data_IF_121712465808
#
_entry.id   IF_121712465808
#
_cell.length_a   1.000
_cell.length_b   1.000
_cell.length_c   1.000
_cell.angle_alpha   90.00
_cell.angle_beta   90.00
_cell.angle_gamma   90.00
#
_symmetry.space_group_name_H-M   'P 1'
#
loop_
_entity.id
_entity.type
_entity.pdbx_description
1 polymer ?
#
# COMPACT_ATOMS: atom_id res chain seq x y z
N UNK A 1 -5.39 -11.46 -7.84
CA UNK A 1 -4.60 -9.94 -7.51
C UNK A 1 -2.84 -10.58 -7.56
N UNK A 2 -2.42 -11.84 -7.05
CA UNK A 2 -0.95 -11.91 -7.47
C UNK A 2 -0.91 -12.15 -9.09
N UNK A 3 -1.31 -12.34 -9.93
CA UNK A 3 -1.03 -12.33 -11.54
C UNK A 3 -0.41 -11.35 -12.08
N UNK A 4 -1.24 -10.02 -11.44
CA UNK A 4 -0.24 -9.16 -11.78
C UNK A 4 1.24 -8.66 -11.58
N UNK A 5 1.44 -8.77 -10.53
CA UNK A 5 3.21 -9.35 -9.86
C UNK A 5 3.67 -10.63 -10.25
N UNK A 6 3.27 -11.68 -10.93
CA UNK A 6 4.07 -12.45 -11.29
C UNK A 6 3.70 -12.99 -12.81
N UNK A 7 2.78 -12.42 -13.65
CA UNK A 7 2.57 -12.90 -14.76
C UNK A 7 2.22 -11.39 -16.02
N UNK A 8 3.15 -10.53 -15.26
CA UNK A 8 2.64 -8.89 -16.42
C UNK A 8 2.80 -9.56 -17.34
N UNK A 9 3.35 -8.52 -18.49
CA UNK A 9 4.20 -8.67 -20.06
C UNK A 9 5.20 -8.72 -20.12
N UNK A 10 5.84 -9.64 -20.53
CA UNK A 10 7.57 -9.86 -20.27
C UNK A 10 7.83 -10.69 -18.54
N UNK A 11 7.47 -10.90 -18.17
CA UNK A 11 7.53 -11.64 -16.78
C UNK A 11 8.00 -13.08 -17.15
N UNK A 12 9.14 -13.28 -17.03
CA UNK A 12 9.62 -14.84 -16.61
C UNK A 12 8.94 -15.43 -15.58
N UNK A 13 8.18 -16.52 -16.05
CA UNK A 13 7.91 -17.55 -14.83
C UNK A 13 8.51 -18.69 -15.10
N UNK A 14 8.09 -19.69 -13.32
CA UNK A 14 8.72 -20.81 -13.26
C UNK A 14 7.67 -21.65 -13.42
N UNK A 15 7.27 -22.70 -14.41
CA UNK A 15 6.37 -23.39 -13.84
C UNK A 15 6.97 -25.37 -14.60
N UNK A 16 6.96 -26.08 -13.16
CA UNK A 16 7.89 -27.08 -13.43
C UNK A 16 9.37 -26.62 -13.42
N UNK A 17 10.26 -26.07 -12.79
CA UNK A 17 11.69 -25.52 -12.78
C UNK A 17 12.31 -25.00 -14.03
N UNK A 18 10.88 -24.88 -14.70
CA UNK A 18 11.32 -24.35 -16.80
C UNK A 18 10.70 -22.93 -16.61
N UNK A 19 11.66 -22.03 -17.26
CA UNK A 19 11.09 -20.80 -17.46
C UNK A 19 10.60 -20.55 -18.65
N UNK A 20 9.20 -19.92 -18.63
CA UNK A 20 8.40 -19.50 -19.73
C UNK A 20 8.36 -18.24 -19.22
N UNK A 21 8.73 -17.09 -20.52
CA UNK A 21 8.38 -15.91 -20.44
C UNK A 21 6.71 -15.16 -20.94
N UNK A 22 5.99 -14.18 -20.40
CA UNK A 22 4.72 -13.77 -20.36
C UNK A 22 5.04 -12.84 -21.65
N UNK A 23 4.07 -13.52 -22.93
CA UNK A 23 4.22 -12.57 -23.73
C UNK A 23 3.17 -11.92 -24.74
N UNK A 24 2.04 -12.19 -24.23
CA UNK A 24 0.66 -11.07 -24.34
C UNK A 24 0.12 -11.58 -22.88
N UNK A 25 -0.60 -10.85 -22.22
CA UNK A 25 -1.90 -10.51 -21.56
C UNK A 25 -2.82 -10.00 -21.76
N UNK A 26 -4.23 -10.81 -22.23
CA UNK A 26 -5.24 -10.89 -22.51
C UNK A 26 -6.35 -10.39 -21.31
N UNK A 27 -6.78 -9.33 -20.82
CA UNK A 27 -7.65 -8.98 -19.39
C UNK A 27 -8.84 -9.22 -19.62
N UNK A 28 -9.45 -9.25 -21.11
CA UNK A 28 -10.67 -9.41 -21.51
C UNK A 28 -11.05 -11.12 -21.26
N UNK A 29 -9.96 -12.04 -21.61
CA UNK A 29 -10.17 -13.52 -21.77
C UNK A 29 -9.77 -13.70 -20.47
N UNK A 30 -8.98 -13.34 -19.65
CA UNK A 30 -8.39 -13.89 -18.90
C UNK A 30 -7.46 -14.99 -18.86
N UNK A 31 -7.16 -14.92 -20.50
CA UNK A 31 -5.66 -15.59 -20.63
C UNK A 31 -4.25 -15.16 -20.43
N UNK A 32 -3.27 -15.97 -20.45
CA UNK A 32 -1.93 -15.21 -20.90
C UNK A 32 -1.17 -16.75 -21.81
N UNK A 33 -1.07 -15.82 -22.64
CA UNK A 33 0.22 -16.05 -23.50
C UNK A 33 1.61 -16.65 -23.35
N UNK A 34 1.97 -17.70 -23.37
CA UNK A 34 3.50 -18.33 -22.83
C UNK A 34 4.65 -18.58 -23.29
N UNK A 35 5.81 -18.30 -23.47
CA UNK A 35 6.46 -19.30 -24.57
C UNK A 35 7.90 -19.70 -23.69
N UNK A 36 8.99 -20.54 -23.50
CA UNK A 36 9.77 -21.13 -22.95
C UNK A 36 10.74 -20.07 -23.37
N UNK A 37 11.56 -19.74 -22.69
CA UNK A 37 12.58 -18.80 -22.13
C UNK A 37 13.94 -19.17 -21.71
N UNK A 38 15.00 -18.43 -21.74
CA UNK A 38 16.01 -18.76 -20.70
C UNK A 38 16.18 -18.65 -19.18
N UNK A 39 17.17 -19.03 -18.74
CA UNK A 39 16.97 -18.51 -16.91
C UNK A 39 16.98 -17.55 -16.89
N UNK A 40 15.98 -16.33 -16.90
CA UNK A 40 16.20 -15.19 -16.63
C UNK A 40 15.37 -14.87 -15.16
N UNK A 41 15.66 -13.66 -14.60
CA UNK A 41 15.08 -13.36 -13.78
C UNK A 41 14.31 -11.87 -13.81
N UNK A 42 13.40 -11.71 -13.63
CA UNK A 42 12.03 -10.54 -13.86
C UNK A 42 11.46 -9.97 -12.59
N UNK A 43 12.09 -8.39 -12.42
CA UNK A 43 11.23 -7.75 -11.38
C UNK A 43 10.20 -6.78 -11.78
N UNK A 44 8.87 -6.76 -11.73
CA UNK A 44 8.11 -5.44 -11.96
C UNK A 44 8.31 -4.21 -11.07
N UNK A 45 8.11 -2.93 -12.49
CA UNK A 45 8.09 -1.82 -11.64
C UNK A 45 6.64 -1.67 -11.44
N UNK A 46 6.33 -1.47 -10.38
CA UNK A 46 5.15 -1.30 -9.93
C UNK A 46 4.77 -0.30 -9.25
N UNK A 47 4.03 0.50 -9.41
CA UNK A 47 3.38 1.34 -8.69
C UNK A 47 1.99 1.34 -7.90
N UNK A 48 1.41 1.79 -6.39
CA UNK A 48 0.72 1.46 -5.89
C UNK A 48 -0.12 2.78 -5.60
N UNK A 49 -0.98 2.86 -6.07
CA UNK A 49 -1.89 4.09 -5.37
C UNK A 49 -3.17 3.61 -4.26
N UNK A 50 -3.29 4.10 -3.90
CA UNK A 50 -4.71 4.04 -2.16
C UNK A 50 -4.95 5.48 -2.41
N UNK A 51 -6.50 5.65 -2.31
CA UNK A 51 -7.79 6.51 -2.51
C UNK A 51 -8.65 6.31 -1.39
N UNK A 52 -8.53 6.52 0.02
CA UNK A 52 -9.67 6.52 0.74
C UNK A 52 -10.76 6.84 0.56
N UNK A 53 -11.78 6.54 0.80
CA UNK A 53 -13.18 6.89 0.25
C UNK A 53 -13.99 7.59 1.93
N UNK A 54 -12.99 8.31 2.25
CA UNK A 54 -13.52 8.84 3.91
C UNK A 54 -15.37 9.82 4.03
N UNK A 55 -15.31 9.86 2.66
CA UNK A 55 -16.46 10.94 2.44
C UNK A 55 -17.82 10.44 2.74
N UNK A 56 -18.04 8.56 2.35
CA UNK A 56 -19.16 7.80 2.54
C UNK A 56 -18.89 6.81 3.23
N UNK A 57 -17.69 6.33 3.31
CA UNK A 57 -17.22 4.79 3.61
C UNK A 57 -16.20 4.97 4.57
N UNK A 58 -16.72 5.36 5.81
CA UNK A 58 -16.05 5.42 7.23
C UNK A 58 -16.64 4.08 8.19
N UNK A 59 -16.18 3.43 8.24
CA UNK A 59 -16.29 2.21 9.26
C UNK A 59 -16.32 2.41 10.52
N UNK A 60 -15.41 2.90 10.45
CA UNK A 60 -14.72 2.84 12.03
C UNK A 60 -13.69 4.63 12.01
N UNK A 61 -13.91 5.22 13.24
CA UNK A 61 -12.77 6.29 13.55
C UNK A 61 -12.73 6.56 14.96
N UNK A 62 -11.50 6.86 15.10
CA UNK A 62 -10.76 7.46 15.97
C UNK A 62 -9.96 8.58 15.93
N UNK A 63 -10.28 9.46 16.45
CA UNK A 63 -10.22 10.73 16.72
C UNK A 63 -8.67 11.45 17.54
N UNK A 64 -7.72 12.11 17.19
CA UNK A 64 -7.14 12.92 18.51
C UNK A 64 -7.12 14.33 18.25
N UNK A 65 -6.67 15.07 19.01
CA UNK A 65 -6.21 16.39 18.40
C UNK A 65 -5.52 16.91 17.46
N UNK A 66 -4.88 16.10 17.05
CA UNK A 66 -4.04 16.27 15.62
C UNK A 66 -3.71 15.06 14.88
N UNK A 67 -4.54 14.72 14.73
CA UNK A 67 -4.77 13.18 13.80
C UNK A 67 -6.29 12.74 13.71
N UNK A 68 -6.14 11.26 13.17
CA UNK A 68 -7.04 10.04 13.35
C UNK A 68 -6.32 8.95 12.79
N UNK A 69 -7.54 7.94 13.46
CA UNK A 69 -7.05 6.71 13.02
C UNK A 69 -8.15 5.88 12.31
N UNK A 70 -8.62 5.76 11.31
CA UNK A 70 -9.53 5.42 10.67
C UNK A 70 -9.93 4.03 9.80
N UNK A 71 -10.69 3.33 10.22
CA UNK A 71 -11.08 2.03 9.01
C UNK A 71 -12.40 2.16 7.83
N UNK A 72 -11.46 2.32 7.07
CA UNK A 72 -12.95 3.13 5.71
C UNK A 72 -12.62 2.10 4.23
N UNK A 73 -13.47 2.02 3.29
CA UNK A 73 -13.11 1.39 1.94
C UNK A 73 -12.15 2.54 1.15
N UNK A 74 -11.73 2.17 0.61
CA UNK A 74 -10.50 2.45 -0.61
C UNK A 74 -10.59 1.89 -1.96
N UNK A 75 -10.02 2.75 -2.38
CA UNK A 75 -9.72 2.44 -4.04
C UNK A 75 -8.18 2.53 -4.36
N UNK A 76 -7.90 1.26 -4.76
CA UNK A 76 -6.36 0.67 -4.93
C UNK A 76 -6.33 0.60 -6.42
N UNK A 77 -5.59 1.82 -6.80
CA UNK A 77 -4.83 1.01 -8.27
C UNK A 77 -3.40 0.93 -8.46
N UNK A 78 -2.72 -0.39 -9.19
CA UNK A 78 -1.89 -1.01 -9.25
C UNK A 78 -1.34 -0.58 -10.37
N UNK A 79 -0.31 -0.23 -10.65
CA UNK A 79 0.05 0.10 -12.18
C UNK A 79 1.45 -0.97 -12.19
N UNK A 80 1.64 -1.39 -13.52
CA UNK A 80 3.45 -2.06 -14.15
C UNK A 80 3.59 -1.29 -14.93
N UNK A 81 4.38 -0.62 -15.10
CA UNK A 81 4.85 0.58 -16.33
C UNK A 81 6.43 -0.17 -16.69
N UNK A 82 6.72 -1.27 -16.22
CA UNK A 82 7.89 -1.80 -16.59
C UNK A 82 8.21 -3.02 -15.85
N UNK A 83 9.62 -3.61 -16.24
CA UNK A 83 10.35 -4.88 -15.29
C UNK A 83 11.90 -4.48 -15.48
N UNK A 84 12.24 -4.90 -14.30
CA UNK A 84 13.89 -5.17 -13.70
C UNK A 84 14.25 -6.72 -14.80
N UNK A 85 14.73 -6.81 -15.26
CA UNK A 85 15.40 -8.56 -16.07
C UNK A 85 16.80 -8.43 -15.99
N UNK A 86 16.51 -9.61 -14.83
CA UNK A 86 18.89 -10.21 -14.29
C UNK A 86 18.93 -10.83 -15.63
N UNK A 87 20.20 -10.86 -16.02
CA UNK A 87 20.60 -11.99 -17.26
C UNK A 87 22.22 -12.57 -16.90
N UNK A 88 22.30 -13.40 -16.21
CA UNK A 88 23.46 -13.81 -15.67
C UNK A 88 24.11 -12.71 -14.59
N UNK A 89 25.17 -11.91 -14.72
CA UNK A 89 25.52 -10.60 -13.92
C UNK A 89 24.85 -9.17 -14.34
N UNK A 90 24.40 -9.29 -15.73
CA UNK A 90 23.92 -7.35 -15.65
C UNK A 90 22.29 -7.90 -15.90
N UNK A 91 21.99 -6.43 -15.16
CA UNK A 91 20.39 -6.38 -14.80
C UNK A 91 20.19 -5.07 -15.88
N UNK A 92 18.90 -5.01 -16.47
CA UNK A 92 18.01 -4.46 -17.28
C UNK A 92 16.86 -3.29 -17.55
N UNK A 93 16.35 -2.63 -17.37
CA UNK A 93 15.04 -2.02 -17.25
C UNK A 93 14.92 -1.84 -18.27
N UNK A 94 13.02 -2.34 -18.36
CA UNK A 94 12.41 -2.49 -19.52
C UNK A 94 11.21 -1.48 -19.26
N UNK A 95 10.88 -0.47 -19.58
CA UNK A 95 9.75 0.14 -19.89
C UNK A 95 9.00 -0.37 -21.14
N UNK A 96 7.60 -0.40 -20.58
CA UNK A 96 6.28 -0.67 -21.95
C UNK A 96 6.01 0.80 -22.90
N UNK A 97 6.97 1.80 -22.44
CA UNK A 97 6.72 2.68 -23.30
C UNK A 97 7.72 2.55 -24.44
N UNK A 98 7.46 2.93 -25.32
CA UNK A 98 8.32 3.37 -26.71
C UNK A 98 8.93 1.83 -27.09
N UNK A 99 8.67 0.58 -27.96
CA UNK A 99 9.34 -0.55 -28.73
C UNK A 99 9.58 -1.40 -27.75
N UNK A 100 8.56 -1.23 -26.92
CA UNK A 100 8.73 -2.85 -26.08
C UNK A 100 7.80 -3.65 -26.68
N UNK A 101 8.35 -4.76 -27.11
CA UNK A 101 7.40 -5.93 -27.70
C UNK A 101 6.32 -6.87 -27.04
N UNK A 102 6.19 -6.43 -25.46
CA UNK A 102 5.56 -7.11 -24.41
C UNK A 102 4.38 -6.12 -24.28
N UNK A 103 4.43 -5.13 -24.51
CA UNK A 103 3.04 -4.08 -24.16
C UNK A 103 3.64 -2.51 -24.28
N UNK A 104 2.94 -2.38 -24.53
CA UNK A 104 3.32 -0.67 -25.33
C UNK A 104 2.38 0.44 -24.46
N UNK A 105 1.73 -0.21 -23.30
CA UNK A 105 1.05 0.89 -22.45
C UNK A 105 1.36 -0.47 -21.07
N UNK A 106 1.36 0.84 -19.88
CA UNK A 106 1.26 0.34 -18.42
C UNK A 106 0.32 -0.76 -18.38
N UNK A 107 0.21 -1.87 -17.56
CA UNK A 107 -0.97 -2.40 -17.09
C UNK A 107 -1.27 -2.32 -15.67
N UNK A 108 -2.70 -1.89 -15.80
CA UNK A 108 -3.07 -0.99 -14.74
C UNK A 108 -4.43 -1.96 -14.07
N UNK A 109 -4.23 -1.98 -12.65
CA UNK A 109 -5.65 -2.72 -11.78
C UNK A 109 -6.23 -1.94 -11.19
N UNK A 110 -7.76 -1.70 -11.13
CA UNK A 110 -8.52 -1.41 -10.02
C UNK A 110 -9.03 -2.29 -8.99
N UNK A 111 -9.31 -2.04 -7.83
CA UNK A 111 -10.33 -3.11 -7.07
C UNK A 111 -10.45 -2.18 -6.03
N UNK A 112 -11.41 -2.24 -5.20
CA UNK A 112 -11.97 -1.59 -3.91
C UNK A 112 -11.69 -3.15 -3.12
N UNK A 113 -11.55 -1.90 -1.77
CA UNK A 113 -11.00 -3.16 -0.32
C UNK A 113 -11.12 -2.16 0.65
N UNK A 114 -10.85 -2.82 2.03
CA UNK A 114 -10.97 -1.82 3.37
C UNK A 114 -9.80 -1.85 3.96
N UNK A 115 -9.06 -0.90 4.25
CA UNK A 115 -7.64 -0.62 5.00
C UNK A 115 -8.34 0.38 6.07
N UNK A 116 -7.11 0.20 7.17
CA UNK A 116 -6.83 0.94 8.02
C UNK A 116 -5.45 2.62 7.58
N UNK A 117 -6.29 3.43 7.39
CA UNK A 117 -5.86 4.76 7.33
C UNK A 117 -5.13 5.84 9.12
N UNK A 118 -3.87 5.67 8.82
CA UNK A 118 -3.74 7.03 10.04
C UNK A 118 -2.59 7.95 9.56
N UNK A 119 -3.21 9.45 10.52
CA UNK A 119 -2.27 10.70 10.09
C UNK A 119 -2.11 10.98 11.41
N UNK A 120 -1.37 11.69 11.72
CA UNK A 120 -0.85 12.74 12.82
C UNK A 120 0.08 14.13 11.85
N UNK A 121 -0.17 15.21 12.50
CA UNK A 121 0.37 16.12 12.15
C UNK A 121 1.68 16.61 12.05
N UNK A 122 2.49 15.74 12.93
CA UNK A 122 3.42 16.05 12.76
C UNK A 122 4.56 15.18 12.11
N UNK A 123 5.04 16.40 11.33
CA UNK A 123 5.69 15.97 9.83
C UNK A 123 6.89 14.61 10.41
N UNK A 124 7.43 14.71 11.41
CA UNK A 124 8.46 13.51 11.72
C UNK A 124 7.82 12.10 11.74
N UNK A 125 6.48 11.74 12.06
CA UNK A 125 5.68 10.80 11.83
C UNK A 125 5.61 10.10 10.57
N UNK A 126 6.06 11.05 9.33
CA UNK A 126 5.76 10.68 7.88
C UNK A 126 7.04 9.99 7.03
N UNK A 127 7.47 9.00 8.29
CA UNK A 127 8.33 8.70 7.73
C UNK A 127 7.72 7.03 6.55
N UNK A 128 8.53 6.24 5.63
CA UNK A 128 7.89 5.28 5.15
C UNK A 128 8.64 4.05 5.51
N UNK A 129 10.06 4.05 6.33
CA UNK A 129 10.45 3.44 6.95
C UNK A 129 9.82 2.87 8.00
N UNK A 130 8.95 3.54 9.06
CA UNK A 130 8.52 3.80 10.21
C UNK A 130 6.87 3.09 9.60
N UNK A 131 6.27 3.65 8.70
CA UNK A 131 5.50 3.02 8.31
C UNK A 131 5.58 1.16 8.04
N UNK A 132 6.53 1.08 6.97
CA UNK A 132 7.19 -0.43 6.90
C UNK A 132 7.54 -1.08 8.41
N UNK A 133 7.76 -0.59 9.60
CA UNK A 133 8.63 -1.36 10.57
C UNK A 133 6.91 -1.40 11.22
N UNK A 134 6.09 -0.73 11.56
CA UNK A 134 4.47 -0.90 11.70
C UNK A 134 3.55 -1.79 11.45
N UNK A 135 3.89 -1.82 9.57
CA UNK A 135 3.36 -3.07 8.94
C UNK A 135 3.84 -4.25 9.29
N UNK A 136 5.29 -4.41 9.40
CA UNK A 136 6.40 -5.72 9.70
C UNK A 136 5.90 -6.41 11.25
N UNK A 137 5.65 -5.53 12.18
CA UNK A 137 4.92 -5.96 13.23
C UNK A 137 3.72 -6.18 13.41
N UNK A 138 2.82 -5.60 12.53
CA UNK A 138 1.51 -6.00 12.48
C UNK A 138 1.69 -7.33 11.63
N UNK A 139 2.10 -7.80 10.71
CA UNK A 139 2.44 -9.05 10.26
C UNK A 139 2.56 -10.14 10.83
N UNK A 140 3.98 -10.00 11.71
CA UNK A 140 4.39 -10.92 12.69
C UNK A 140 3.70 -11.31 13.81
N UNK A 141 2.73 -10.22 14.46
CA UNK A 141 2.40 -10.25 15.29
C UNK A 141 0.55 -11.11 15.40
N UNK A 142 -0.31 -11.18 14.51
CA UNK A 142 -0.77 -11.76 14.20
C UNK A 142 -1.15 -12.98 12.60
N UNK A 143 0.39 -13.25 12.24
CA UNK A 143 0.34 -14.37 11.50
C UNK A 143 0.28 -14.01 10.29
N UNK A 144 -0.12 -12.90 9.52
CA UNK A 144 -0.65 -12.28 8.39
C UNK A 144 0.77 -12.80 7.16
N UNK A 145 0.33 -12.78 6.29
CA UNK A 145 1.24 -12.98 4.84
C UNK A 145 1.39 -11.71 4.13
N UNK A 146 2.62 -11.31 3.89
CA UNK A 146 2.98 -10.20 3.25
C UNK A 146 2.15 -10.05 1.63
N UNK A 147 1.92 -11.04 1.20
CA UNK A 147 0.84 -11.18 0.26
C UNK A 147 -0.44 -10.58 0.15
N UNK A 148 -0.96 -10.72 1.51
CA UNK A 148 -2.29 -10.40 1.80
C UNK A 148 -2.59 -9.18 2.12
N UNK A 149 -1.99 -8.03 2.70
CA UNK A 149 -2.13 -6.76 2.93
C UNK A 149 -0.96 -6.17 2.26
N UNK A 150 -1.16 -4.97 2.01
CA UNK A 150 -0.25 -4.05 1.84
C UNK A 150 0.09 -2.71 2.53
N UNK A 151 1.08 -2.15 1.90
CA UNK A 151 1.29 -0.91 3.11
C UNK A 151 1.79 0.54 2.07
N UNK A 152 0.94 1.55 2.26
CA UNK A 152 1.24 2.53 1.42
C UNK A 152 0.92 4.15 1.95
N UNK A 153 1.57 5.04 1.18
CA UNK A 153 1.12 6.66 1.49
C UNK A 153 -0.24 6.35 0.83
N UNK A 154 -0.95 7.56 1.43
CA UNK A 154 -1.73 7.99 0.57
C UNK A 154 -2.19 10.05 0.89
N UNK A 155 -2.85 10.60 -0.14
CA UNK A 155 -3.08 11.64 -0.24
C UNK A 155 -4.15 12.62 -0.40
N UNK A 156 -4.83 13.23 0.34
CA UNK A 156 -6.20 13.12 0.11
C UNK A 156 -6.46 14.75 1.04
N UNK A 157 -7.66 15.39 -0.07
CA UNK A 157 -7.77 17.06 0.20
C UNK A 157 -8.96 17.09 1.41
N UNK A 158 -9.69 15.80 1.59
CA UNK A 158 -10.81 15.42 2.58
C UNK A 158 -10.78 14.87 3.31
N UNK A 159 -9.94 15.41 4.47
CA UNK A 159 -9.66 14.19 5.51
C UNK A 159 -10.43 14.26 6.76
N UNK A 160 -10.89 13.07 7.57
CA UNK A 160 -11.52 13.61 8.98
C UNK A 160 -11.59 14.47 9.68
N UNK A 161 -12.27 14.76 10.69
CA UNK A 161 -12.14 15.49 11.19
C UNK A 161 -11.69 17.30 11.26
N UNK A 162 -12.08 17.09 9.66
CA UNK A 162 -12.38 18.92 9.25
C UNK A 162 -10.85 19.21 9.15
N UNK A 163 -9.83 18.29 8.41
CA UNK A 163 -8.28 18.49 7.67
C UNK A 163 -8.86 18.65 6.61
N UNK A 164 -8.40 19.90 6.19
CA UNK A 164 -8.98 20.34 4.59
C UNK A 164 -8.21 19.38 3.68
N UNK A 165 -6.59 19.01 4.08
CA UNK A 165 -5.81 18.22 3.37
C UNK A 165 -4.37 17.25 3.84
N UNK A 166 -4.66 16.23 3.80
CA UNK A 166 -3.09 15.56 4.70
C UNK A 166 -2.47 14.23 3.77
N UNK A 167 -1.46 14.08 4.05
CA UNK A 167 -0.56 12.93 3.92
C UNK A 167 -0.60 11.91 4.68
N UNK A 168 -1.13 10.44 4.79
CA UNK A 168 -0.93 9.59 6.03
C UNK A 168 -0.72 8.24 5.40
N UNK A 169 -0.26 7.02 6.15
CA UNK A 169 -0.44 6.00 5.77
C UNK A 169 -1.62 5.13 5.73
N UNK A 170 -1.42 4.13 5.27
CA UNK A 170 -2.55 2.93 4.99
C UNK A 170 -1.82 1.62 5.06
N UNK A 171 -2.59 0.82 5.84
CA UNK A 171 -2.71 -0.44 5.93
C UNK A 171 -3.54 -1.26 5.47
N UNK A 172 -3.99 -2.14 4.21
CA UNK A 172 -5.40 -2.35 3.29
C UNK A 172 -4.84 -3.60 3.06
N UNK A 173 -5.91 -4.51 2.84
CA UNK A 173 -6.20 -5.89 2.20
C UNK A 173 -5.88 -5.54 0.61
N UNK A 174 -5.10 -6.93 0.32
CA UNK A 174 -4.82 -6.98 -1.17
C UNK A 174 -5.83 -7.69 -2.37
N UNK A 175 -6.98 -7.54 -1.31
CA UNK A 175 -8.20 -8.61 -1.83
C UNK A 175 -9.16 -7.81 -2.14
N UNK A 176 -9.89 -8.12 -3.34
CA UNK A 176 -10.82 -7.23 -3.63
C UNK A 176 -12.11 -7.76 -3.10
N UNK A 177 -13.04 -6.74 -2.76
CA UNK A 177 -14.06 -6.87 -1.55
C UNK A 177 -13.22 -6.99 -0.21
N UNK A 178 -12.22 -7.20 0.14
CA UNK A 178 -11.91 -7.09 1.04
C UNK A 178 -12.22 -8.19 2.26
N UNK A 179 -11.14 -8.77 3.03
CA UNK A 179 -11.55 -9.88 4.08
C UNK A 179 -11.26 -9.18 5.07
N UNK A 180 -11.14 -7.85 5.50
CA UNK A 180 -10.97 -7.13 6.66
C UNK A 180 -9.97 -7.41 7.43
N UNK A 181 -8.88 -8.14 7.19
CA UNK A 181 -7.78 -8.55 7.98
C UNK A 181 -7.22 -7.21 8.85
N UNK A 182 -6.99 -6.24 7.93
CA UNK A 182 -7.00 -5.15 8.98
C UNK A 182 -7.39 -4.21 9.64
N UNK A 183 -8.87 -4.82 9.86
CA UNK A 183 -10.16 -4.45 11.20
C UNK A 183 -9.00 -4.98 12.65
N UNK A 184 -7.90 -5.56 13.20
CA UNK A 184 -7.31 -5.99 13.74
C UNK A 184 -6.32 -5.43 14.34
N UNK A 185 -5.28 -3.80 13.24
CA UNK A 185 -5.04 -3.11 12.95
C UNK A 185 -5.28 -2.04 14.39
N UNK A 186 -6.63 -1.54 13.32
CA UNK A 186 -7.40 -0.36 14.23
C UNK A 186 -7.88 -0.91 15.47
N UNK A 187 -8.33 -1.95 16.34
CA UNK A 187 -8.17 -2.74 17.59
C UNK A 187 -7.19 -2.40 18.61
N UNK A 188 -6.18 -2.37 17.81
CA UNK A 188 -4.74 -3.18 18.45
C UNK A 188 -3.65 -2.15 17.98
N UNK A 189 -4.05 -0.83 17.92
CA UNK A 189 -2.82 -0.33 16.86
C UNK A 189 -1.93 0.41 17.89
N UNK A 190 -2.58 0.84 19.31
CA UNK A 190 -1.53 1.48 20.22
C UNK A 190 -0.30 0.05 21.08
N UNK A 191 -1.28 -1.25 20.96
CA UNK A 191 -0.25 -2.41 20.84
C UNK A 191 1.08 -3.40 20.05
N UNK A 192 0.49 -2.19 18.60
CA UNK A 192 1.60 -2.19 17.59
C UNK A 192 2.78 -2.25 18.06
N UNK A 193 1.99 -0.46 17.84
CA UNK A 193 3.05 0.51 18.43
C UNK A 193 4.09 0.39 19.55
N UNK A 194 3.97 0.04 20.73
CA UNK A 194 4.29 -0.44 21.43
C UNK A 194 5.59 -2.09 20.86
N UNK A 195 4.94 -2.76 20.32
CA UNK A 195 5.44 -3.81 20.23
C UNK A 195 6.42 -3.67 19.31
N UNK A 196 6.02 -2.43 18.10
CA UNK A 196 7.14 -2.00 17.16
C UNK A 196 8.68 -1.06 18.02
N UNK A 197 7.98 -0.18 19.03
CA UNK A 197 9.07 0.35 19.62
C UNK A 197 10.21 -0.68 20.44
N UNK A 198 9.57 -2.10 21.28
CA UNK A 198 10.35 -3.02 21.97
C UNK A 198 10.95 -3.61 20.75
N UNK A 199 10.25 -4.23 19.58
CA UNK A 199 11.17 -4.80 18.38
C UNK A 199 12.75 -3.49 18.17
N UNK A 200 12.18 -2.86 17.22
CA UNK A 200 13.39 -1.43 16.94
C UNK A 200 14.43 -1.65 18.67
N UNK A 201 14.20 -1.62 20.04
CA UNK A 201 15.44 -1.17 20.57
C UNK A 201 16.10 -2.62 21.26
N UNK A 202 15.54 -3.69 21.00
CA UNK A 202 16.01 -5.44 20.97
C UNK A 202 16.91 -5.08 19.37
N UNK A 203 16.64 -4.58 18.61
CA UNK A 203 17.57 -4.80 16.95
C UNK A 203 18.61 -3.68 17.51
N UNK A 204 18.91 -2.85 18.04
CA UNK A 204 19.99 -2.01 18.24
C UNK A 204 20.63 -1.86 19.02
N UNK A 205 20.28 -3.40 19.94
CA UNK A 205 21.29 -4.13 21.27
C UNK A 205 22.14 -5.52 20.18
N UNK A 206 21.76 -5.41 19.13
CA UNK A 206 22.71 -6.63 18.05
C UNK A 206 23.18 -5.29 17.18
N UNK A 207 23.64 -4.59 17.24
CA UNK A 207 24.51 -3.29 16.83
C UNK A 207 24.05 -3.12 15.04
N UNK A 208 22.79 -3.07 14.59
CA UNK A 208 21.97 -2.59 13.85
C UNK A 208 21.74 -0.88 14.03
N UNK A 209 22.59 -0.40 13.91
CA UNK A 209 22.42 1.20 13.84
C UNK A 209 21.21 1.34 13.16
N UNK A 210 20.08 1.83 13.56
CA UNK A 210 18.82 2.39 13.15
C UNK A 210 19.08 4.16 13.65
N UNK A 211 18.69 5.10 12.84
CA UNK A 211 18.64 6.36 12.98
C UNK A 211 17.43 6.62 14.23
N UNK A 212 18.45 7.57 15.18
CA UNK A 212 17.13 8.25 16.31
C UNK A 212 15.94 8.64 16.05
N UNK A 213 15.95 8.85 14.22
CA UNK A 213 14.78 9.72 14.27
C UNK A 213 13.70 8.62 14.67
N UNK A 214 13.59 7.23 13.76
CA UNK A 214 12.94 6.71 13.50
C UNK A 214 12.37 5.90 15.46
N UNK A 215 13.05 5.90 15.96
CA UNK A 215 12.82 5.88 17.72
C UNK A 215 11.77 6.78 18.04
N UNK A 216 12.47 8.25 17.93
CA UNK A 216 11.52 9.02 18.12
C UNK A 216 9.99 9.47 17.55
N UNK A 217 10.10 9.49 16.20
CA UNK A 217 8.84 8.67 15.34
C UNK A 217 7.68 8.11 16.01
N UNK A 218 8.26 6.20 16.23
CA UNK A 218 7.70 5.64 16.88
C UNK A 218 7.00 5.94 18.47
N UNK A 219 7.72 7.13 18.95
CA UNK A 219 7.63 7.29 20.52
C UNK A 219 6.57 8.59 20.19
N UNK A 220 6.27 9.53 19.48
CA UNK A 220 5.52 10.07 18.72
C UNK A 220 4.15 9.45 18.39
N UNK A 221 4.17 8.69 17.59
CA UNK A 221 2.93 8.01 17.45
C UNK A 221 2.69 7.33 18.67
N UNK A 222 3.02 6.92 19.28
CA UNK A 222 2.90 6.08 20.56
C UNK A 222 1.90 7.18 21.35
N UNK A 223 2.35 8.46 21.49
CA UNK A 223 1.27 9.44 22.49
C UNK A 223 0.49 9.80 22.03
N UNK A 224 0.22 9.72 20.43
CA UNK A 224 -0.61 10.03 19.84
C UNK A 224 -2.27 9.10 19.72
N UNK A 225 -1.19 7.91 19.73
CA UNK A 225 -2.32 6.70 19.77
C UNK A 225 -2.82 6.38 21.11
N UNK A 226 -2.60 6.83 22.35
CA UNK A 226 -3.27 7.07 23.58
C UNK A 226 -3.82 8.31 23.70
N UNK A 227 -3.91 9.26 23.16
CA UNK A 227 -4.66 10.25 22.66
C UNK A 227 -6.19 10.00 21.89
N UNK A 228 -5.78 8.57 20.94
CA UNK A 228 -6.89 8.24 20.26
C UNK A 228 -8.81 8.16 21.59
N UNK A 229 -9.38 8.94 20.68
CA UNK A 229 -11.21 8.30 21.28
C UNK A 229 -12.15 7.91 20.08
N UNK A 230 -12.37 7.15 20.50
CA UNK A 230 -13.46 6.64 19.39
C UNK A 230 -14.59 7.71 19.38
N UNK A 231 -15.01 7.76 18.24
CA UNK A 231 -15.99 8.95 17.70
C UNK A 231 -16.96 8.47 16.83
N UNK A 232 -17.94 8.41 16.93
CA UNK A 232 -19.29 8.72 15.84
C UNK A 232 -19.00 9.50 14.95
N UNK A 233 -19.58 8.37 13.69
CA UNK A 233 -18.89 8.95 11.93
C UNK A 233 -20.32 9.76 12.12
N UNK A 234 -20.00 11.16 12.19
CA UNK A 234 -20.95 12.24 11.96
C UNK A 234 -21.16 12.96 11.12
N UNK A 235 -22.59 13.21 10.59
CA UNK A 235 -22.14 13.60 8.80
C UNK A 235 -22.06 14.85 8.84
N UNK A 236 -21.22 14.96 10.11
CA UNK A 236 -20.39 16.88 9.67
C UNK A 236 -18.97 15.99 9.17
N UNK A 237 -18.59 15.01 9.32
CA UNK A 237 -17.65 14.46 8.87
C UNK A 237 -17.79 13.81 7.08
N UNK A 238 -19.02 14.02 6.53
CA UNK A 238 -19.16 13.66 5.38
C UNK A 238 -19.25 15.10 4.42
N UNK A 239 -18.32 15.96 4.01
CA UNK A 239 -18.44 16.74 3.48
C UNK A 239 -19.04 16.52 1.76
N UNK A 240 -20.03 16.91 1.62
CA UNK A 240 -20.67 16.35 0.22
C UNK A 240 -19.91 17.40 -0.87
N UNK A 241 -19.48 16.64 -1.46
CA UNK A 241 -18.66 17.45 -2.64
C UNK A 241 -19.25 16.85 -3.77
N UNK A 242 -20.01 16.04 -4.52
CA UNK A 242 -20.26 14.82 -5.59
C UNK A 242 -19.68 15.58 -7.30
N UNK A 243 -18.70 16.81 -7.28
CA UNK A 243 -18.89 17.43 -8.70
C UNK A 243 -17.08 17.50 -9.16
N UNK A 244 -16.34 16.74 -7.92
CA UNK A 244 -15.57 17.20 -8.77
C UNK A 244 -14.22 15.85 -8.85
N UNK A 245 -14.32 14.40 -8.70
CA UNK A 245 -14.09 12.82 -8.34
C UNK A 245 -13.71 12.65 -10.27
N UNK A 246 -14.17 13.52 -10.77
CA UNK A 246 -14.26 12.86 -12.48
C UNK A 246 -12.91 13.54 -13.07
N UNK A 247 -12.31 14.76 -12.51
CA UNK A 247 -11.69 15.59 -13.55
C UNK A 247 -10.04 15.20 -12.65
N UNK A 248 -9.65 14.71 -11.50
CA UNK A 248 -8.70 14.26 -10.85
C UNK A 248 -7.79 12.96 -11.60
N UNK A 249 -9.55 12.16 -12.32
CA UNK A 249 -8.66 10.87 -13.01
C UNK A 249 -8.38 11.31 -14.18
N UNK A 250 -8.73 12.27 -15.00
CA UNK A 250 -8.23 12.71 -16.63
C UNK A 250 -6.50 12.98 -15.97
N UNK A 251 -6.29 13.82 -14.86
CA UNK A 251 -4.39 14.29 -14.95
C UNK A 251 -4.01 13.29 -14.80
N UNK A 252 -4.24 12.26 -14.43
CA UNK A 252 -3.27 11.04 -14.28
C UNK A 252 -3.25 9.87 -15.19
N UNK A 253 -4.03 10.05 -16.17
CA UNK A 253 -3.89 9.31 -17.29
C UNK A 253 -3.69 9.76 -18.90
N UNK A 254 -3.01 10.97 -18.53
CA UNK A 254 -2.70 12.26 -19.24
C UNK A 254 -1.21 12.22 -19.24
#
# INVERSE_FOLDING_TARGET
>A
SQSLKEAYPGAVYYYMARPYRVYEYSLRKSEIFIKREKQYTTEPILQVMVFPKFQNNIIQLKKAHNGFLVESDLQVNERVSGFNEKRGGNSFTILYEKDCIYAQRPVVRYFETTGVCWFFSDKKVIDKTVASLIYEVFCLKFGIQNRDIGCEIFHTKNAPNGIESCTGFCIFDRTSGSLRITQQLFTSFEQIIESAISMYSSSNNIGIEYSHDIAEALQTILVYAKGLSESDVSSSDILEDSSKQDDEWQMILA
#
